data_IF_255526202577
#
_entry.id   IF_255526202577
#
_cell.length_a   1.000
_cell.length_b   1.000
_cell.length_c   1.000
_cell.angle_alpha   90.00
_cell.angle_beta   90.00
_cell.angle_gamma   90.00
#
_symmetry.space_group_name_H-M   'P 1'
#
loop_
_entity.id
_entity.type
_entity.pdbx_description
1 polymer ?
#
# COMPACT_ATOMS: atom_id res chain seq x y z
N UNK A 1 -11.15 -1.42 47.26
CA UNK A 1 -11.35 -1.52 46.19
C UNK A 1 -10.49 -1.62 45.39
N UNK A 2 -9.99 -2.99 45.28
CA UNK A 2 -9.21 -3.53 44.12
C UNK A 2 -9.66 -3.34 42.59
N UNK A 3 -9.13 -2.44 41.98
CA UNK A 3 -9.51 -2.49 41.06
C UNK A 3 -9.48 -3.09 39.51
N UNK A 4 -11.07 -3.39 39.31
CA UNK A 4 -11.58 -4.34 37.82
C UNK A 4 -10.70 -4.95 37.01
N UNK A 5 -9.63 -3.59 36.79
CA UNK A 5 -8.24 -3.82 35.67
C UNK A 5 -7.36 -4.57 35.92
N UNK A 6 -6.92 -4.54 37.08
CA UNK A 6 -5.88 -5.53 38.03
C UNK A 6 -6.78 -7.07 37.83
N UNK A 7 -8.07 -7.20 38.00
CA UNK A 7 -8.34 -8.68 37.28
C UNK A 7 -8.39 -9.23 36.13
N UNK A 8 -8.87 -8.38 35.45
CA UNK A 8 -8.67 -8.17 33.37
C UNK A 8 -7.20 -8.79 33.32
N UNK A 9 -6.21 -7.81 33.79
CA UNK A 9 -4.83 -7.78 33.75
C UNK A 9 -4.34 -9.26 34.16
N UNK A 10 -4.76 -9.89 34.98
CA UNK A 10 -4.81 -11.04 35.46
C UNK A 10 -5.13 -12.32 34.75
N UNK A 11 -6.26 -12.02 34.20
CA UNK A 11 -6.72 -13.46 33.69
C UNK A 11 -6.40 -12.82 31.75
N UNK A 12 -6.19 -11.79 31.51
CA UNK A 12 -5.76 -11.40 29.92
C UNK A 12 -4.09 -12.64 29.70
N UNK A 13 -3.65 -12.51 30.95
CA UNK A 13 -2.28 -13.52 30.70
C UNK A 13 -2.46 -14.86 30.48
N UNK A 14 -4.21 -15.48 30.28
CA UNK A 14 -4.25 -16.90 30.10
C UNK A 14 -4.56 -17.16 28.09
N UNK A 15 -4.60 -15.76 27.57
CA UNK A 15 -4.57 -15.06 26.27
C UNK A 15 -3.64 -14.26 25.53
N UNK A 16 -2.68 -14.85 25.49
CA UNK A 16 -1.34 -13.77 25.11
C UNK A 16 -1.70 -13.31 23.47
N UNK A 17 -1.51 -11.86 23.18
CA UNK A 17 -1.73 -11.80 21.59
C UNK A 17 -0.54 -12.06 20.84
N UNK A 18 -1.06 -13.06 19.57
CA UNK A 18 -0.51 -13.41 18.60
C UNK A 18 -0.86 -12.24 17.18
N UNK A 19 0.50 -11.39 17.21
CA UNK A 19 0.28 -10.46 15.93
C UNK A 19 0.27 -11.13 14.58
N UNK A 20 -1.12 -10.98 13.60
CA UNK A 20 -0.89 -11.68 12.51
C UNK A 20 0.17 -11.14 11.29
N UNK A 21 1.38 -10.45 11.75
CA UNK A 21 2.74 -10.33 11.30
C UNK A 21 3.76 -10.41 12.31
N UNK A 22 4.68 -11.44 12.36
CA UNK A 22 5.63 -11.55 12.99
C UNK A 22 6.75 -10.73 12.59
N UNK A 23 6.85 -9.72 13.97
CA UNK A 23 8.86 -9.08 13.24
C UNK A 23 9.65 -9.71 12.43
N UNK A 24 10.04 -10.59 12.41
CA UNK A 24 10.89 -11.38 11.76
C UNK A 24 10.36 -11.49 10.20
N UNK A 25 9.28 -10.96 10.09
CA UNK A 25 8.77 -11.22 8.57
C UNK A 25 8.16 -9.90 8.51
N UNK A 26 8.19 -8.38 8.98
CA UNK A 26 7.96 -7.81 8.55
C UNK A 26 8.82 -6.69 7.42
N UNK A 27 10.17 -7.19 7.58
CA UNK A 27 10.34 -6.73 6.25
C UNK A 27 10.82 -7.33 4.86
N UNK A 28 10.04 -8.46 4.80
CA UNK A 28 9.91 -9.81 3.62
C UNK A 28 8.21 -8.83 3.20
N UNK A 29 7.41 -8.96 3.96
CA UNK A 29 6.17 -8.41 3.84
C UNK A 29 6.34 -7.26 2.90
N UNK A 30 6.75 -5.93 3.99
CA UNK A 30 6.93 -4.52 3.26
C UNK A 30 7.62 -4.18 2.05
N UNK A 31 8.96 -5.25 1.75
CA UNK A 31 9.68 -4.95 0.70
C UNK A 31 8.73 -5.67 -0.72
N UNK A 32 7.89 -6.66 -0.52
CA UNK A 32 7.56 -7.16 -1.41
C UNK A 32 6.18 -6.55 -1.61
N UNK A 33 5.51 -6.04 -0.66
CA UNK A 33 4.51 -4.80 -0.98
C UNK A 33 4.83 -3.55 -1.54
N UNK A 34 6.12 -3.16 -1.41
CA UNK A 34 6.64 -2.19 -2.29
C UNK A 34 7.11 -2.24 -3.29
N UNK A 35 7.65 -3.52 -3.89
CA UNK A 35 8.50 -3.50 -5.34
C UNK A 35 7.28 -3.97 -5.70
N UNK A 36 6.18 -4.75 -5.27
CA UNK A 36 5.18 -4.58 -6.07
C UNK A 36 3.92 -3.09 -6.88
N UNK A 37 4.07 -2.67 -5.87
CA UNK A 37 3.38 -1.26 -5.85
C UNK A 37 4.23 -0.42 -6.76
N UNK A 38 5.69 -0.54 -6.55
CA UNK A 38 6.53 0.30 -7.44
C UNK A 38 6.37 -0.24 -8.94
N UNK A 39 6.65 -1.60 -8.87
CA UNK A 39 6.44 -1.84 -10.45
C UNK A 39 4.80 -1.54 -11.23
N UNK A 40 3.90 -1.44 -10.74
CA UNK A 40 2.61 -1.67 -11.07
C UNK A 40 2.26 0.06 -11.45
N UNK A 41 3.14 1.19 -10.23
CA UNK A 41 3.03 2.30 -10.52
C UNK A 41 3.94 2.85 -11.58
N UNK A 42 4.74 2.24 -11.96
CA UNK A 42 5.68 2.07 -12.98
C UNK A 42 4.75 1.59 -14.44
N UNK A 43 4.51 0.80 -14.46
CA UNK A 43 4.03 -0.02 -15.45
C UNK A 43 2.59 1.06 -16.30
N UNK A 44 1.50 1.71 -14.74
CA UNK A 44 0.55 2.64 -15.05
C UNK A 44 1.60 3.76 -15.45
N UNK A 45 2.38 4.49 -14.81
CA UNK A 45 3.06 5.74 -15.36
C UNK A 45 3.74 5.72 -16.75
N UNK A 46 4.50 4.47 -17.21
CA UNK A 46 4.62 4.17 -19.06
C UNK A 46 3.28 3.80 -19.49
N UNK A 47 2.57 3.36 -19.23
CA UNK A 47 1.43 3.21 -20.21
C UNK A 47 0.63 4.72 -20.24
N UNK A 48 1.05 5.54 -19.78
CA UNK A 48 0.38 6.53 -19.95
C UNK A 48 1.42 8.10 -20.57
N UNK A 49 2.55 7.44 -20.73
CA UNK A 49 3.69 8.47 -21.20
C UNK A 49 3.95 8.27 -22.92
N UNK A 50 3.20 8.97 -23.73
CA UNK A 50 3.21 9.31 -24.85
C UNK A 50 4.70 9.76 -25.41
N UNK A 51 4.89 8.75 -25.98
CA UNK A 51 6.22 8.91 -27.33
C UNK A 51 5.59 8.87 -28.10
N UNK A 52 5.45 10.45 -28.27
CA UNK A 52 5.39 10.95 -29.63
C UNK A 52 5.26 12.83 -29.34
N UNK A 53 6.44 13.22 -30.30
CA UNK A 53 7.05 14.77 -30.43
C UNK A 53 5.72 15.83 -30.94
N UNK A 54 5.62 16.95 -30.09
CA UNK A 54 4.64 18.04 -30.68
C UNK A 54 3.15 18.02 -30.12
N UNK A 55 2.97 18.63 -29.18
CA UNK A 55 1.90 20.45 -29.22
C UNK A 55 0.52 20.90 -29.51
N UNK A 56 -0.10 19.72 -30.38
CA UNK A 56 -1.47 19.89 -31.13
C UNK A 56 -2.44 19.55 -30.65
N UNK A 57 -2.11 18.04 -29.23
CA UNK A 57 -3.29 17.18 -29.15
C UNK A 57 -3.67 17.49 -27.15
N UNK A 58 -4.01 18.43 -26.94
CA UNK A 58 -4.57 19.03 -25.70
C UNK A 58 -5.56 18.71 -25.72
N UNK A 59 -6.96 19.04 -26.61
CA UNK A 59 -8.34 18.86 -26.90
C UNK A 59 -8.75 17.74 -26.64
N UNK A 60 -8.31 16.97 -28.10
CA UNK A 60 -8.94 15.96 -28.40
C UNK A 60 -8.07 14.36 -27.66
N UNK A 61 -7.19 14.45 -26.74
CA UNK A 61 -6.58 13.19 -26.03
C UNK A 61 -7.42 13.21 -24.90
N UNK A 62 -7.84 14.14 -24.15
CA UNK A 62 -8.71 14.19 -22.69
C UNK A 62 -9.79 13.26 -22.72
N UNK A 63 -10.58 13.26 -24.15
CA UNK A 63 -11.81 12.01 -23.99
C UNK A 63 -11.59 10.55 -23.79
N UNK A 64 -10.59 10.32 -25.11
CA UNK A 64 -9.99 9.55 -25.00
C UNK A 64 -8.69 8.43 -24.12
N UNK A 65 -8.10 9.02 -22.94
CA UNK A 65 -7.58 9.01 -21.84
C UNK A 65 -9.08 8.63 -20.52
N UNK A 66 -9.60 9.51 -21.01
CA UNK A 66 -10.73 9.38 -19.54
C UNK A 66 -11.59 7.68 -19.75
N UNK A 67 -11.78 7.37 -21.15
CA UNK A 67 -12.07 6.22 -21.22
C UNK A 67 -11.19 4.95 -20.78
N UNK A 68 -10.11 4.79 -21.14
CA UNK A 68 -9.37 4.05 -20.60
C UNK A 68 -8.84 4.50 -19.08
N UNK A 69 -8.42 5.38 -18.78
CA UNK A 69 -7.93 5.96 -17.20
C UNK A 69 -9.06 5.34 -16.48
N UNK A 70 -10.39 5.56 -16.49
CA UNK A 70 -11.30 5.28 -15.76
C UNK A 70 -11.22 4.06 -15.43
N UNK A 71 -11.03 2.49 -16.29
CA UNK A 71 -11.20 1.58 -15.91
C UNK A 71 -9.95 0.83 -15.41
N UNK A 72 -8.28 2.14 -16.22
CA UNK A 72 -7.33 1.26 -15.62
C UNK A 72 -6.78 1.95 -14.03
N UNK A 73 -7.32 3.21 -13.60
CA UNK A 73 -7.30 3.49 -12.56
C UNK A 73 -7.64 2.64 -11.23
N UNK A 74 -8.91 2.31 -10.79
CA UNK A 74 -9.58 1.53 -10.93
C UNK A 74 -8.68 0.12 -10.44
N UNK A 75 -8.37 -0.51 -11.76
CA UNK A 75 -7.93 -1.89 -11.99
C UNK A 75 -6.69 -1.66 -11.61
N UNK A 76 -5.51 -1.20 -11.93
CA UNK A 76 -4.27 -0.66 -11.76
C UNK A 76 -3.80 -0.02 -10.84
N UNK A 77 -4.69 1.60 -10.38
CA UNK A 77 -4.21 2.07 -9.80
C UNK A 77 -4.44 2.54 -8.09
N UNK A 78 -5.50 1.86 -7.96
CA UNK A 78 -5.89 1.39 -6.72
C UNK A 78 -5.23 0.60 -5.67
N UNK A 79 -4.99 -1.03 -6.50
CA UNK A 79 -4.13 -1.76 -6.09
C UNK A 79 -2.10 -1.13 -5.53
N UNK A 80 -1.78 -0.51 -6.86
CA UNK A 80 -0.90 -0.03 -6.98
C UNK A 80 -0.88 0.70 -5.58
N UNK A 81 -1.31 2.13 -5.21
CA UNK A 81 -1.31 2.66 -3.99
C UNK A 81 -1.46 2.11 -2.35
N UNK A 82 -2.45 0.94 -2.70
CA UNK A 82 -2.47 0.02 -1.35
C UNK A 82 -1.30 -0.58 -0.75
N UNK A 83 -0.59 -1.49 -2.51
CA UNK A 83 0.27 -1.92 -1.76
C UNK A 83 1.72 -1.24 -1.76
N UNK A 84 1.84 0.45 -1.88
CA UNK A 84 2.65 0.97 -1.71
C UNK A 84 2.55 1.34 -0.10
N UNK A 85 1.30 1.58 0.11
CA UNK A 85 0.95 2.46 1.41
C UNK A 85 0.98 1.46 2.39
N UNK A 86 0.55 0.39 2.73
CA UNK A 86 0.99 -0.66 3.69
C UNK A 86 2.49 -1.27 3.39
N UNK A 87 3.27 -1.20 2.25
CA UNK A 87 4.70 -1.73 2.14
C UNK A 87 5.21 -0.44 2.92
N UNK A 88 4.73 0.64 2.94
CA UNK A 88 5.54 1.52 3.20
C UNK A 88 5.57 1.80 5.19
N UNK A 89 4.40 1.30 5.44
CA UNK A 89 4.17 1.14 6.93
C UNK A 89 4.58 -0.26 7.40
N UNK A 90 4.67 -1.17 6.77
CA UNK A 90 5.55 -2.35 7.37
C UNK A 90 7.32 -2.47 6.82
N UNK A 91 7.77 -1.00 6.30
CA UNK A 91 8.41 -0.78 6.09
C UNK A 91 9.35 -0.07 7.47
N UNK A 92 8.24 0.83 7.74
CA UNK A 92 8.53 1.63 9.62
C UNK A 92 8.60 0.75 10.66
N UNK A 93 7.65 -0.53 10.33
CA UNK A 93 7.64 -1.34 11.27
C UNK A 93 8.91 -2.15 11.34
N UNK A 94 9.41 -2.54 10.39
CA UNK A 94 10.75 -3.34 10.18
C UNK A 94 12.33 -2.93 10.63
N UNK A 95 12.15 -0.88 10.92
CA UNK A 95 13.45 -0.62 11.42
C UNK A 95 12.73 -0.17 12.56
N UNK A 96 11.89 -1.06 13.52
CA UNK A 96 11.85 -0.62 14.97
C UNK A 96 10.49 0.85 15.29
N UNK A 97 10.27 1.79 13.85
CA UNK A 97 9.65 2.71 14.46
C UNK A 97 7.74 2.04 14.55
N UNK A 98 7.62 1.91 14.99
CA UNK A 98 5.76 1.39 15.83
C UNK A 98 4.82 2.80 15.55
N UNK A 99 4.24 2.62 14.76
CA UNK A 99 2.87 3.51 15.21
C UNK A 99 1.55 2.82 15.91
#
# INVERSE_FOLDING_TARGET
>A
MDSSLHEVWQAASGSPFFPTVGKGSQFFVGFTLLLLGLLLTTVFALSMLPLHSRSFFILARADRMLDRSLVSLPVIGIPASLAVAFGVVYMFCAVGVYV
#
